data_IF_923868045967
#
_entry.id   IF_923868045967
#
_cell.length_a   1.000
_cell.length_b   1.000
_cell.length_c   1.000
_cell.angle_alpha   90.00
_cell.angle_beta   90.00
_cell.angle_gamma   90.00
#
_symmetry.space_group_name_H-M   'P 1'
#
loop_
_entity.id
_entity.type
_entity.pdbx_description
1 polymer ?
#
# COMPACT_ATOMS: atom_id res chain seq x y z
N UNK A 1 11.72 -3.61 10.23
CA UNK A 1 11.23 -4.66 9.50
C UNK A 1 11.80 -5.74 8.94
N UNK A 2 11.11 -6.65 8.29
CA UNK A 2 11.73 -7.94 8.12
C UNK A 2 12.79 -7.60 6.62
N UNK A 3 13.20 -8.47 6.50
CA UNK A 3 14.15 -8.46 5.21
C UNK A 3 13.33 -8.52 3.99
N UNK A 4 13.83 -8.08 2.63
CA UNK A 4 12.59 -7.79 1.23
C UNK A 4 12.40 -8.87 0.96
N UNK A 5 11.37 -9.44 0.38
CA UNK A 5 11.11 -10.51 -0.32
C UNK A 5 11.26 -10.70 -1.67
N UNK A 6 11.26 -9.17 -2.22
CA UNK A 6 11.54 -9.24 -4.10
C UNK A 6 13.00 -8.91 -4.04
N UNK A 7 14.21 -8.94 -2.96
CA UNK A 7 15.70 -9.05 -2.91
C UNK A 7 16.17 -9.52 -3.94
N UNK A 8 15.89 -10.65 -4.28
CA UNK A 8 16.28 -11.50 -6.33
C UNK A 8 15.78 -11.57 -7.17
N UNK A 9 14.32 -10.80 -7.24
CA UNK A 9 13.93 -10.59 -8.27
C UNK A 9 14.43 -9.46 -8.95
N UNK A 10 14.44 -9.98 -10.22
CA UNK A 10 15.36 -9.15 -11.43
C UNK A 10 14.51 -8.57 -12.96
N UNK A 11 12.70 -8.96 -12.46
CA UNK A 11 12.04 -9.27 -13.19
C UNK A 11 11.36 -7.31 -13.78
N UNK A 12 11.87 -6.67 -14.93
CA UNK A 12 11.58 -5.24 -15.08
C UNK A 12 10.28 -4.66 -14.45
N UNK A 13 9.33 -3.97 -14.18
CA UNK A 13 8.58 -3.41 -13.88
C UNK A 13 7.49 -3.75 -15.04
N UNK A 14 6.28 -4.30 -14.77
CA UNK A 14 5.26 -4.07 -15.96
C UNK A 14 5.18 -2.48 -16.55
N UNK A 15 4.36 -2.79 -18.05
CA UNK A 15 4.41 -1.55 -18.52
C UNK A 15 3.66 -0.63 -18.19
N UNK A 16 3.96 1.15 -18.20
CA UNK A 16 2.88 1.84 -17.48
C UNK A 16 2.42 1.68 -16.24
N UNK A 17 2.97 1.19 -15.25
CA UNK A 17 2.87 1.40 -13.90
C UNK A 17 3.81 2.27 -13.36
N UNK A 18 3.86 2.77 -12.12
CA UNK A 18 4.75 3.96 -11.62
C UNK A 18 5.86 2.71 -10.81
N UNK A 19 6.97 3.70 -10.32
CA UNK A 19 8.32 3.62 -9.48
C UNK A 19 7.66 3.72 -8.07
N UNK A 20 6.78 2.69 -7.30
CA UNK A 20 6.89 2.85 -5.78
C UNK A 20 7.86 2.08 -5.04
N UNK A 21 8.84 1.37 -5.56
CA UNK A 21 10.07 0.68 -4.85
C UNK A 21 10.61 1.71 -3.91
N UNK A 22 11.13 1.59 -2.66
CA UNK A 22 11.16 2.46 -1.90
C UNK A 22 10.94 2.02 -0.33
N UNK A 23 11.55 2.97 0.97
CA UNK A 23 11.20 2.76 2.45
C UNK A 23 10.36 4.74 2.47
N UNK A 24 9.10 4.17 2.64
CA UNK A 24 8.08 5.45 2.87
C UNK A 24 7.79 5.76 4.21
N UNK A 25 7.58 7.22 4.18
CA UNK A 25 7.28 7.59 6.18
C UNK A 25 6.45 8.71 5.90
N UNK A 26 5.58 8.75 6.90
CA UNK A 26 4.53 9.31 6.80
C UNK A 26 4.72 11.01 7.58
N UNK A 27 4.76 12.13 6.78
CA UNK A 27 5.25 13.53 6.79
C UNK A 27 3.56 14.40 7.30
N UNK A 28 2.36 13.95 6.38
CA UNK A 28 1.36 14.49 6.99
C UNK A 28 0.15 13.56 6.99
N UNK A 29 -0.42 13.89 7.76
CA UNK A 29 -2.17 12.94 7.83
C UNK A 29 -3.21 13.43 8.26
N UNK A 30 -4.19 13.21 6.84
CA UNK A 30 -5.23 14.31 6.84
C UNK A 30 -6.37 13.25 6.84
N UNK A 31 -7.69 13.71 8.15
CA UNK A 31 -8.73 12.75 8.29
C UNK A 31 -9.74 13.67 8.15
N UNK A 32 -10.56 13.33 6.91
CA UNK A 32 -11.39 14.60 6.36
C UNK A 32 -10.90 15.66 5.71
N UNK A 33 -10.09 16.04 5.15
CA UNK A 33 -9.24 17.08 4.94
C UNK A 33 -8.43 18.07 5.68
N UNK A 34 -8.81 17.61 6.83
CA UNK A 34 -8.05 18.20 8.40
C UNK A 34 -6.86 17.35 8.69
N UNK A 35 -5.95 18.20 9.06
CA UNK A 35 -4.72 17.67 9.98
C UNK A 35 -5.40 17.08 10.78
N UNK A 36 -4.82 15.50 11.02
CA UNK A 36 -4.69 15.10 12.07
C UNK A 36 -4.39 15.00 13.19
N UNK A 37 -4.55 14.82 14.63
CA UNK A 37 -4.05 14.58 15.26
C UNK A 37 -2.53 14.05 15.56
N UNK A 38 -1.47 14.83 16.23
CA UNK A 38 0.14 14.03 15.89
C UNK A 38 0.02 12.71 17.16
N UNK A 39 -1.23 12.22 17.92
CA UNK A 39 -1.21 11.26 18.60
C UNK A 39 -2.09 10.01 17.65
N UNK A 40 -2.17 10.12 16.75
CA UNK A 40 -3.10 9.29 15.98
C UNK A 40 -1.71 8.24 15.70
N UNK A 41 -1.68 7.15 15.59
CA UNK A 41 -0.99 5.89 15.48
C UNK A 41 -0.43 5.73 13.75
N UNK A 42 -1.23 6.32 12.89
CA UNK A 42 -0.98 6.64 11.54
C UNK A 42 0.24 7.63 11.13
N UNK A 43 0.49 8.40 12.41
CA UNK A 43 1.72 9.34 11.87
C UNK A 43 3.09 8.89 12.16
N UNK A 44 3.03 7.11 13.04
CA UNK A 44 4.36 6.69 13.10
C UNK A 44 4.46 5.44 11.59
N UNK A 45 3.35 5.89 10.80
CA UNK A 45 3.72 4.54 9.67
C UNK A 45 4.90 4.80 8.49
N UNK A 46 5.43 4.14 8.56
CA UNK A 46 6.43 3.58 7.96
C UNK A 46 6.41 2.05 6.91
N UNK A 47 6.18 2.40 5.71
CA UNK A 47 6.06 1.11 4.74
C UNK A 47 7.13 1.10 3.59
N UNK A 48 7.66 -0.30 3.40
CA UNK A 48 8.45 -0.60 2.26
C UNK A 48 7.61 -0.95 1.03
N UNK A 49 7.86 -0.93 0.26
CA UNK A 49 7.01 -1.20 -1.11
C UNK A 49 8.26 -1.91 -1.51
N UNK A 50 7.96 -3.09 -2.56
CA UNK A 50 9.09 -3.86 -3.71
C UNK A 50 8.26 -4.08 -4.80
N UNK A 51 8.50 -4.27 -5.92
CA UNK A 51 7.88 -4.34 -7.00
C UNK A 51 8.76 -5.29 -8.38
N UNK A 52 8.18 -6.26 -8.71
CA UNK A 52 8.79 -6.75 -9.84
C UNK A 52 7.51 -7.26 -10.81
N UNK A 53 7.82 -7.03 -12.22
CA UNK A 53 6.90 -7.23 -12.85
C UNK A 53 5.09 -6.47 -12.43
N UNK A 54 4.41 -6.89 -12.26
CA UNK A 54 3.15 -6.16 -11.72
C UNK A 54 2.92 -7.37 -10.39
N UNK A 55 3.84 -7.58 -9.74
CA UNK A 55 3.88 -8.00 -8.67
C UNK A 55 4.30 -6.46 -7.47
N UNK A 56 3.36 -6.78 -6.04
CA UNK A 56 3.88 -5.57 -5.45
C UNK A 56 3.70 -6.76 -3.92
N UNK A 57 4.84 -6.06 -3.25
CA UNK A 57 4.95 -6.19 -1.21
C UNK A 57 4.57 -5.61 -0.94
N UNK A 58 4.03 -4.99 -0.03
CA UNK A 58 4.16 -4.14 1.00
C UNK A 58 3.95 -4.35 2.01
N UNK A 59 4.96 -4.14 2.87
CA UNK A 59 5.27 -4.53 4.52
C UNK A 59 5.12 -2.95 5.32
N UNK A 60 4.16 -3.26 6.19
CA UNK A 60 4.14 -1.79 6.87
C UNK A 60 3.23 -2.75 8.18
N UNK A 61 2.75 -1.79 9.11
CA UNK A 61 2.23 -2.26 10.48
C UNK A 61 2.05 -3.63 11.10
N UNK A 62 3.04 -3.99 11.09
CA UNK A 62 3.13 -5.46 11.00
C UNK A 62 2.77 -7.06 10.50
N UNK A 63 2.11 -6.33 9.41
CA UNK A 63 2.17 -6.89 7.91
C UNK A 63 2.85 -7.14 6.94
N UNK A 64 2.40 -8.15 5.91
CA UNK A 64 3.39 -7.81 4.94
C UNK A 64 2.32 -8.87 3.63
N UNK A 65 1.79 -8.04 3.22
CA UNK A 65 0.87 -7.60 1.71
C UNK A 65 1.96 -8.00 0.32
N UNK A 66 1.45 -9.43 -0.01
CA UNK A 66 1.65 -9.50 -1.17
C UNK A 66 0.98 -9.94 -2.58
N UNK A 67 0.68 -9.65 -3.72
CA UNK A 67 0.15 -9.39 -4.63
C UNK A 67 0.24 -9.03 -5.66
N UNK A 68 -0.37 -10.15 -7.14
CA UNK A 68 0.05 -9.69 -8.05
C UNK A 68 -1.11 -8.40 -8.25
N UNK A 69 -0.86 -7.13 -9.26
CA UNK A 69 -1.70 -6.36 -9.27
C UNK A 69 -2.28 -6.38 -10.85
N UNK A 70 -3.34 -7.72 -11.09
CA UNK A 70 -3.76 -8.25 -11.99
C UNK A 70 -5.70 -8.57 -11.97
N UNK A 71 -6.13 -7.82 -10.97
CA UNK A 71 -7.34 -7.69 -10.65
C UNK A 71 -8.16 -8.97 -9.65
N UNK A 72 -7.16 -9.85 -9.81
CA UNK A 72 -7.84 -11.19 -8.73
C UNK A 72 -7.64 -11.24 -7.49
N UNK A 73 -8.72 -12.08 -6.87
CA UNK A 73 -8.50 -12.14 -5.70
C UNK A 73 -7.53 -13.64 -5.51
N UNK A 74 -7.56 -14.57 -6.47
CA UNK A 74 -6.63 -15.84 -6.48
C UNK A 74 -4.85 -15.21 -6.12
N UNK A 75 -4.48 -14.26 -7.17
CA UNK A 75 -3.39 -13.96 -6.76
C UNK A 75 -3.28 -12.79 -6.26
N UNK A 76 -4.01 -11.81 -5.71
CA UNK A 76 -4.49 -11.22 -4.64
C UNK A 76 -3.72 -11.19 -3.13
N UNK A 77 -3.70 -10.30 -2.37
CA UNK A 77 -3.67 -10.46 -0.65
C UNK A 77 -4.37 -11.54 -0.37
N UNK A 78 -4.04 -12.30 0.25
CA UNK A 78 -4.26 -13.39 1.45
C UNK A 78 -4.00 -13.26 2.96
N UNK A 79 -4.40 -12.62 3.45
CA UNK A 79 -3.43 -12.22 4.63
C UNK A 79 -4.64 -12.14 5.67
N UNK A 80 -4.08 -11.27 7.12
CA UNK A 80 -5.40 -10.78 8.08
C UNK A 80 -5.16 -9.60 8.33
N UNK A 81 -5.95 -8.76 8.74
CA UNK A 81 -6.20 -7.43 9.43
C UNK A 81 -4.93 -7.15 10.32
N UNK A 82 -4.14 -6.26 9.56
CA UNK A 82 -3.44 -5.36 10.66
C UNK A 82 -3.95 -5.02 12.01
N UNK A 83 -4.96 -4.78 12.33
CA UNK A 83 -5.69 -4.69 14.00
C UNK A 83 -5.87 -5.46 14.59
N UNK A 84 -5.79 -6.80 14.27
CA UNK A 84 -5.89 -8.08 15.26
C UNK A 84 -4.95 -9.14 14.86
N UNK A 85 -4.11 -8.96 13.60
CA UNK A 85 -3.58 -10.24 13.57
C UNK A 85 -4.22 -11.72 13.37
N UNK A 86 -5.39 -11.52 12.95
CA UNK A 86 -6.69 -12.88 13.14
C UNK A 86 -7.40 -12.88 12.11
N UNK A 87 -8.36 -11.68 11.84
CA UNK A 87 -9.60 -11.52 11.34
C UNK A 87 -8.81 -11.82 9.64
N UNK A 88 -9.32 -13.20 8.71
CA UNK A 88 -8.52 -13.06 7.21
C UNK A 88 -9.28 -11.99 6.62
N UNK A 89 -8.34 -11.69 5.18
CA UNK A 89 -8.47 -10.54 4.74
C UNK A 89 -8.20 -11.33 3.74
N UNK A 90 -9.01 -10.85 2.66
CA UNK A 90 -8.86 -10.97 0.95
C UNK A 90 -8.82 -9.84 -0.14
N UNK A 91 -7.78 -9.55 -0.49
CA UNK A 91 -8.00 -8.19 -1.41
C UNK A 91 -7.05 -8.20 -2.84
N UNK A 92 -7.60 -8.09 -3.93
CA UNK A 92 -8.22 -7.57 -5.36
C UNK A 92 -6.79 -6.17 -5.31
N UNK A 93 -6.08 -6.62 -6.21
CA UNK A 93 -5.19 -4.92 -6.45
C UNK A 93 -5.44 -4.96 -8.29
N UNK A 94 -5.58 -3.41 -8.45
CA UNK A 94 -5.10 -3.05 -10.21
C UNK A 94 -4.42 -2.29 -9.95
N UNK A 95 -3.54 -1.56 -11.33
CA UNK A 95 -2.80 -0.20 -11.42
C UNK A 95 -3.76 0.05 -12.52
N UNK A 96 -4.61 1.46 -11.76
CA UNK A 96 -5.37 2.04 -12.80
C UNK A 96 -5.01 3.56 -12.79
N UNK A 97 -4.88 3.82 -14.28
CA UNK A 97 -4.65 5.70 -14.13
C UNK A 97 -3.00 6.10 -13.69
N UNK A 98 -1.99 5.08 -13.52
CA UNK A 98 -0.94 5.42 -12.33
C UNK A 98 -1.39 5.39 -10.69
N UNK A 99 -2.59 4.82 -10.15
CA UNK A 99 -2.74 4.39 -9.46
C UNK A 99 -2.70 2.58 -8.82
N UNK A 100 -2.09 2.06 -7.52
CA UNK A 100 -2.41 0.99 -6.87
C UNK A 100 -3.49 1.37 -6.67
N UNK A 101 -4.29 0.41 -6.76
CA UNK A 101 -5.80 0.45 -6.01
C UNK A 101 -6.04 -0.71 -5.71
N UNK A 102 -6.41 -1.57 -4.10
CA UNK A 102 -6.83 -2.41 -3.34
C UNK A 102 -7.89 -2.20 -3.19
N UNK A 103 -9.22 -3.69 -3.36
CA UNK A 103 -10.13 -4.02 -3.22
C UNK A 103 -10.74 -5.15 -2.28
N UNK A 104 -10.52 -5.20 -0.83
CA UNK A 104 -11.11 -5.96 -0.06
C UNK A 104 -12.26 -6.68 -0.41
N UNK A 105 -12.30 -8.26 -0.26
CA UNK A 105 -13.74 -8.77 -0.52
C UNK A 105 -14.62 -8.78 -0.11
N UNK A 106 -15.71 -8.87 0.12
CA UNK A 106 -16.82 -8.26 0.94
C UNK A 106 -16.98 -7.06 1.71
N UNK A 107 -15.93 -5.65 1.09
CA UNK A 107 -16.05 -4.81 1.60
C UNK A 107 -16.35 -3.58 0.76
N UNK A 108 -17.53 -3.88 0.05
CA UNK A 108 -17.82 -2.78 -1.09
C UNK A 108 -17.67 -1.47 -1.38
N UNK A 109 -17.35 -0.82 -2.12
CA UNK A 109 -17.25 0.61 -2.05
C UNK A 109 -15.61 1.53 -1.02
N UNK A 110 -14.77 0.38 -0.06
CA UNK A 110 -13.53 0.27 0.03
C UNK A 110 -12.80 -0.04 -0.39
N UNK A 111 -11.69 0.99 -1.17
CA UNK A 111 -10.58 1.39 -1.19
C UNK A 111 -9.28 1.77 -1.13
N UNK A 112 -8.02 1.02 -1.25
CA UNK A 112 -7.15 1.56 -0.56
C UNK A 112 -5.95 1.79 -1.88
N UNK A 113 -6.02 3.28 -1.89
CA UNK A 113 -5.15 3.81 -3.00
C UNK A 113 -3.76 4.37 -2.82
N UNK A 114 -3.34 4.07 -3.40
CA UNK A 114 -1.37 4.63 -3.76
C UNK A 114 -1.07 5.42 -4.91
N UNK A 115 -0.79 6.31 -5.02
CA UNK A 115 0.11 7.26 -6.07
C UNK A 115 1.06 8.57 -5.83
N UNK A 116 1.62 8.69 -6.76
CA UNK A 116 2.72 9.82 -6.67
C UNK A 116 2.61 10.75 -6.48
N UNK A 117 2.17 11.93 -5.88
CA UNK A 117 2.29 13.41 -6.15
C UNK A 117 4.22 14.08 -5.64
N UNK A 118 4.24 14.17 -7.23
CA UNK A 118 5.71 14.72 -7.31
C UNK A 118 6.29 13.51 -6.51
N UNK A 119 7.84 13.87 -5.70
CA UNK A 119 8.32 13.06 -5.25
C UNK A 119 7.71 12.25 -3.87
N UNK A 120 6.47 12.49 -3.63
CA UNK A 120 5.56 12.13 -2.43
C UNK A 120 4.89 10.88 -2.39
N UNK A 121 4.81 9.73 -1.96
CA UNK A 121 3.72 8.76 -2.00
C UNK A 121 2.72 9.12 -1.42
N UNK A 122 1.38 8.95 -2.10
CA UNK A 122 0.25 8.81 -1.53
C UNK A 122 -0.36 8.02 -0.91
N UNK A 123 -0.75 8.08 0.37
CA UNK A 123 -1.28 6.60 0.97
C UNK A 123 -2.96 7.18 1.09
N UNK A 124 -4.23 6.64 0.54
CA UNK A 124 -5.35 6.90 1.10
C UNK A 124 -6.25 5.65 1.41
N UNK A 125 -6.45 5.69 2.75
CA UNK A 125 -7.52 4.58 3.04
C UNK A 125 -9.30 4.65 2.69
N UNK A 126 -9.93 4.99 1.86
CA UNK A 126 -11.30 5.73 1.32
C UNK A 126 -11.12 6.40 1.94
N UNK A 127 -12.13 7.05 3.02
CA UNK A 127 -12.77 8.36 3.34
C UNK A 127 -12.14 7.81 4.73
N UNK A 128 -11.29 7.44 5.46
CA UNK A 128 -10.57 7.40 6.50
C UNK A 128 -10.12 8.12 7.08
N UNK A 129 -8.88 8.29 6.03
CA UNK A 129 -8.07 8.90 6.05
C UNK A 129 -6.84 9.35 4.75
N UNK A 130 -5.79 10.07 4.61
CA UNK A 130 -4.79 10.16 3.57
C UNK A 130 -3.70 10.73 4.46
N UNK A 131 -2.67 9.57 3.41
CA UNK A 131 -1.30 10.41 4.17
C UNK A 131 -0.19 10.73 3.00
N UNK A 132 0.53 11.38 3.71
CA UNK A 132 1.55 11.79 2.42
C UNK A 132 3.01 11.32 3.12
N UNK A 133 3.24 10.34 2.46
CA UNK A 133 4.70 9.97 2.67
C UNK A 133 6.23 10.39 2.15
N UNK A 134 7.18 10.57 2.58
CA UNK A 134 8.32 11.05 2.34
C UNK A 134 9.10 9.65 1.41
N UNK A 135 9.89 9.95 1.00
CA UNK A 135 10.85 9.03 0.24
C UNK A 135 12.28 8.46 1.04
N UNK A 136 12.61 7.79 1.89
CA UNK A 136 13.95 7.39 2.66
C UNK A 136 14.94 6.92 1.95
N UNK A 137 14.34 6.01 0.90
CA UNK A 137 15.44 5.12 0.19
C UNK A 137 15.04 4.47 -1.03
#
# INVERSE_FOLDING_TARGET
MPAPVLANCTDALANNIPDFRGLWRAIDVRVNGEVAPATLKVWQHLERIEQAGNRVVITAGGVLHDMYADGTFENGINDVMAADFVTPLYVAATFENDVLVLRPRGLEGIEVKRWLDGAHLIWEYSTFFTVRLERLT
#
